data_IF_508712310266
#
_entry.id   IF_508712310266
#
_cell.length_a   1.000
_cell.length_b   1.000
_cell.length_c   1.000
_cell.angle_alpha   90.00
_cell.angle_beta   90.00
_cell.angle_gamma   90.00
#
_symmetry.space_group_name_H-M   'P 1'
#
loop_
_entity.id
_entity.type
_entity.pdbx_description
1 polymer ?
#
# COMPACT_ATOMS: atom_id res chain seq x y z
N UNK A 1 2.82 -17.10 -15.55
CA UNK A 1 1.76 -15.72 -15.60
C UNK A 1 2.23 -14.46 -16.38
N UNK A 2 1.64 -14.05 -17.13
CA UNK A 2 2.39 -12.74 -17.81
C UNK A 2 2.12 -11.66 -16.86
N UNK A 3 2.87 -10.46 -17.00
CA UNK A 3 2.71 -9.30 -16.50
C UNK A 3 1.16 -8.34 -16.29
N UNK A 4 0.57 -8.68 -17.56
CA UNK A 4 -0.76 -8.13 -18.29
C UNK A 4 -1.28 -8.92 -17.18
N UNK A 5 -1.82 -10.23 -17.14
CA UNK A 5 -2.04 -10.87 -16.75
C UNK A 5 -2.17 -10.53 -14.71
N UNK A 6 -1.44 -10.72 -14.80
CA UNK A 6 -1.14 -10.14 -12.93
C UNK A 6 -1.48 -9.17 -12.58
N UNK A 7 -1.59 -8.20 -13.83
CA UNK A 7 -2.24 -6.56 -13.26
C UNK A 7 -4.01 -6.59 -13.27
N UNK A 8 -3.82 -7.69 -14.25
CA UNK A 8 -5.57 -7.69 -14.49
C UNK A 8 -6.03 -8.38 -13.41
N UNK A 9 -4.95 -9.18 -12.85
CA UNK A 9 -6.18 -9.87 -11.30
C UNK A 9 -5.86 -9.27 -10.09
N UNK A 10 -4.69 -8.29 -9.84
CA UNK A 10 -4.42 -7.99 -9.05
C UNK A 10 -5.98 -6.85 -8.65
N UNK A 11 -6.52 -6.75 -7.30
CA UNK A 11 -7.18 -5.99 -7.37
C UNK A 11 -7.28 -5.36 -5.52
N UNK A 12 -8.36 -4.40 -4.91
CA UNK A 12 -8.29 -4.22 -3.82
C UNK A 12 -9.67 -4.68 -2.79
N UNK A 13 -8.73 -5.84 -2.28
CA UNK A 13 -9.34 -6.75 -1.71
C UNK A 13 -10.10 -6.21 -0.17
N UNK A 14 -11.33 -6.46 -0.35
CA UNK A 14 -12.23 -6.08 0.91
C UNK A 14 -12.90 -7.58 2.00
N UNK A 15 -12.22 -8.50 1.79
CA UNK A 15 -12.77 -9.79 2.73
C UNK A 15 -11.44 -10.56 2.68
N UNK A 16 -10.97 -10.84 3.98
CA UNK A 16 -10.00 -12.05 4.03
C UNK A 16 -10.53 -13.20 4.68
N UNK A 17 -9.22 -14.07 4.50
CA UNK A 17 -9.53 -15.51 5.55
C UNK A 17 -8.76 -15.09 6.98
N UNK A 18 -9.49 -14.74 7.69
CA UNK A 18 -8.97 -14.16 9.25
C UNK A 18 -8.13 -15.02 9.76
N UNK A 19 -8.26 -16.66 9.30
CA UNK A 19 -7.23 -17.86 10.13
C UNK A 19 -5.98 -17.80 9.53
N UNK A 20 -6.05 -17.70 8.07
CA UNK A 20 -4.66 -18.43 7.43
C UNK A 20 -3.73 -17.42 7.45
N UNK A 21 -2.74 -17.85 8.38
CA UNK A 21 -1.59 -16.99 8.55
C UNK A 21 -1.33 -16.46 6.90
N UNK A 22 -0.45 -15.33 6.97
CA UNK A 22 0.49 -14.78 5.67
C UNK A 22 1.86 -15.62 6.19
N UNK A 23 3.04 -16.40 4.86
CA UNK A 23 4.08 -17.04 5.03
C UNK A 23 4.80 -15.78 5.30
N UNK A 24 6.18 -16.04 6.11
CA UNK A 24 7.28 -15.28 6.23
C UNK A 24 7.98 -14.78 5.07
N UNK A 25 8.06 -15.88 4.53
CA UNK A 25 8.79 -16.19 3.03
C UNK A 25 8.02 -15.02 2.25
N UNK A 26 6.86 -15.58 2.09
CA UNK A 26 6.32 -14.88 1.10
C UNK A 26 5.89 -13.10 1.56
N UNK A 27 5.87 -13.12 3.13
CA UNK A 27 5.62 -11.26 3.16
C UNK A 27 7.37 -10.73 2.84
N UNK A 28 8.33 -11.33 3.06
CA UNK A 28 9.00 -10.92 3.11
C UNK A 28 9.73 -10.73 1.68
N UNK A 29 9.57 -11.66 0.59
CA UNK A 29 9.43 -11.35 -1.24
C UNK A 29 8.46 -9.86 -1.66
N UNK A 30 7.31 -9.68 -0.69
CA UNK A 30 6.07 -8.60 -1.13
C UNK A 30 7.17 -7.37 -0.80
N UNK A 31 7.83 -7.58 0.50
CA UNK A 31 8.94 -6.44 0.97
C UNK A 31 9.95 -6.04 0.14
N UNK A 32 10.55 -7.45 -0.34
CA UNK A 32 11.52 -7.15 -1.42
C UNK A 32 11.26 -6.62 -2.24
N UNK A 33 10.41 -6.64 -3.50
CA UNK A 33 9.50 -5.99 -4.22
C UNK A 33 9.11 -5.05 -4.43
N UNK A 34 8.99 -4.51 -3.04
CA UNK A 34 8.90 -2.56 -2.52
C UNK A 34 10.35 -2.35 -2.49
N UNK A 35 11.16 -2.73 -2.13
CA UNK A 35 12.55 -1.94 -1.78
C UNK A 35 13.06 -1.76 -3.17
N UNK A 36 12.98 -3.13 -4.06
CA UNK A 36 13.34 -2.66 -5.31
C UNK A 36 12.80 -1.48 -6.12
N UNK A 37 11.88 -1.14 -5.88
CA UNK A 37 11.05 -0.17 -6.57
C UNK A 37 11.85 1.17 -6.82
N UNK A 38 11.44 1.88 -8.35
CA UNK A 38 12.20 2.77 -8.36
C UNK A 38 12.19 4.32 -7.48
N UNK A 39 13.00 5.27 -7.82
CA UNK A 39 12.17 6.87 -6.67
C UNK A 39 12.95 7.93 -7.35
N UNK A 40 12.65 9.19 -7.31
CA UNK A 40 13.53 9.93 -8.10
C UNK A 40 14.58 10.55 -7.41
N UNK A 41 16.00 10.58 -8.06
CA UNK A 41 17.16 10.30 -7.47
C UNK A 41 17.55 9.17 -6.82
N UNK A 42 17.06 8.39 -6.81
CA UNK A 42 17.43 7.22 -5.81
C UNK A 42 16.78 7.59 -4.34
N UNK A 43 16.30 8.10 -3.87
CA UNK A 43 15.71 8.59 -2.61
C UNK A 43 14.93 7.82 -1.76
N UNK A 44 14.32 6.68 -1.85
CA UNK A 44 13.46 5.98 -1.65
C UNK A 44 13.21 6.24 0.06
N UNK A 45 11.62 7.24 -0.55
CA UNK A 45 11.51 7.81 0.75
C UNK A 45 10.51 7.30 1.61
N UNK A 46 10.90 6.15 1.82
CA UNK A 46 9.83 5.38 2.55
C UNK A 46 10.55 4.20 3.76
N UNK A 47 9.53 3.79 4.47
CA UNK A 47 9.66 3.15 5.59
C UNK A 47 8.95 1.64 6.10
N UNK A 48 8.76 0.88 5.96
CA UNK A 48 7.59 0.19 6.17
C UNK A 48 7.67 -0.52 7.89
N UNK A 49 6.42 -0.21 8.52
CA UNK A 49 6.14 -1.11 10.19
C UNK A 49 5.09 -1.84 9.45
N UNK A 50 5.46 -3.54 9.46
CA UNK A 50 5.01 -4.43 9.57
C UNK A 50 4.26 -4.71 10.94
N UNK A 51 3.11 -4.95 10.81
CA UNK A 51 2.06 -5.12 11.99
C UNK A 51 1.74 -6.47 12.27
N UNK A 52 1.96 -7.33 12.97
CA UNK A 52 1.23 -8.82 13.03
C UNK A 52 1.11 -9.22 13.99
N UNK A 53 1.66 -8.13 15.35
CA UNK A 53 1.18 -9.13 16.83
C UNK A 53 -0.65 -8.55 16.47
N UNK A 54 -1.31 -9.66 17.01
CA UNK A 54 -2.48 -9.70 16.38
C UNK A 54 -3.86 -7.90 16.94
N UNK A 55 -3.41 -7.90 18.67
CA UNK A 55 -3.79 -7.35 19.40
C UNK A 55 -3.13 -5.41 18.71
N UNK A 56 -2.26 -5.29 18.61
CA UNK A 56 -1.72 -3.84 17.74
C UNK A 56 -2.16 -4.10 16.27
N UNK A 57 -2.30 -4.92 15.80
CA UNK A 57 -2.62 -4.78 14.58
C UNK A 57 -4.69 -4.45 14.44
N UNK A 58 -5.25 -5.28 15.46
CA UNK A 58 -6.51 -5.04 15.57
C UNK A 58 -6.66 -3.24 16.02
N UNK A 59 -5.77 -3.08 16.77
CA UNK A 59 -6.02 -1.71 17.03
C UNK A 59 -5.66 -0.58 15.70
N UNK A 60 -4.50 -0.93 14.79
CA UNK A 60 -4.24 -0.22 14.21
C UNK A 60 -5.70 -0.33 13.15
N UNK A 61 -6.30 -1.85 12.70
CA UNK A 61 -7.46 -1.12 12.40
C UNK A 61 -8.23 -1.03 11.92
N UNK A 62 -8.47 -0.68 13.63
CA UNK A 62 -10.01 0.07 14.20
C UNK A 62 -9.44 1.66 14.10
N UNK A 63 -8.57 2.20 13.77
CA UNK A 63 -7.84 3.61 13.40
C UNK A 63 -7.72 3.80 11.98
N UNK A 64 -7.43 2.52 11.37
CA UNK A 64 -8.12 2.33 9.63
C UNK A 64 -9.70 2.56 9.63
N UNK A 65 -10.59 2.16 10.39
CA UNK A 65 -11.98 2.04 10.20
C UNK A 65 -12.68 3.45 10.34
N UNK A 66 -13.21 4.03 8.96
CA UNK A 66 -14.00 5.27 9.66
C UNK A 66 -15.26 4.95 9.97
N UNK A 67 -15.25 4.66 11.38
CA UNK A 67 -16.31 3.77 11.31
C UNK A 67 -18.37 4.58 11.58
N UNK A 68 -17.61 5.82 11.55
CA UNK A 68 -18.88 6.38 11.18
C UNK A 68 -19.44 6.91 9.59
N UNK A 69 -18.89 6.48 9.04
CA UNK A 69 -18.86 6.35 7.41
C UNK A 69 -19.46 5.02 6.51
N UNK A 70 -18.66 3.82 7.77
CA UNK A 70 -19.54 2.42 7.70
C UNK A 70 -17.75 2.03 6.73
N UNK A 71 -17.01 2.96 6.58
CA UNK A 71 -15.59 2.82 5.75
C UNK A 71 -14.72 1.46 6.46
N UNK A 72 -13.74 0.87 5.44
CA UNK A 72 -12.79 0.21 6.22
C UNK A 72 -12.93 -0.64 7.38
N UNK A 73 -13.96 -1.48 7.08
CA UNK A 73 -14.08 -2.50 8.43
C UNK A 73 -13.60 -3.73 7.99
N UNK A 74 -13.00 -3.71 6.90
CA UNK A 74 -12.11 -5.01 6.64
C UNK A 74 -10.66 -5.68 7.07
N UNK A 75 -9.92 -4.32 7.56
CA UNK A 75 -8.81 -4.68 7.60
C UNK A 75 -8.64 -5.14 9.21
N UNK A 76 -9.74 -5.89 10.39
CA UNK A 76 -9.13 -6.52 11.34
C UNK A 76 -9.36 -8.18 10.59
N UNK A 77 -9.91 -8.52 9.39
CA UNK A 77 -9.68 -9.92 8.68
C UNK A 77 -8.07 -10.10 8.25
N UNK A 78 -7.93 -8.97 8.51
CA UNK A 78 -6.10 -9.16 7.38
C UNK A 78 -5.45 -9.64 8.43
N UNK A 79 -4.69 -10.87 8.11
CA UNK A 79 -3.53 -10.55 9.36
C UNK A 79 -2.39 -9.92 9.60
N UNK A 80 -2.23 -9.06 8.35
CA UNK A 80 -1.09 -8.38 8.12
C UNK A 80 -1.87 -6.90 8.07
N UNK A 81 -1.02 -6.13 8.47
CA UNK A 81 -1.20 -4.66 7.85
C UNK A 81 0.17 -4.32 8.03
N UNK A 82 0.53 -3.79 6.91
CA UNK A 82 1.69 -2.60 6.64
C UNK A 82 1.65 -1.23 6.63
N UNK A 83 2.09 -0.71 7.49
CA UNK A 83 2.11 1.04 6.97
C UNK A 83 3.14 1.87 6.39
N UNK A 84 3.26 2.23 5.22
CA UNK A 84 4.18 3.18 4.65
C UNK A 84 4.48 4.16 5.58
N UNK A 85 5.56 4.53 5.61
CA UNK A 85 5.82 5.85 6.55
C UNK A 85 6.52 6.36 5.41
N UNK A 86 5.95 8.37 5.43
CA UNK A 86 7.70 8.88 4.37
C UNK A 86 8.20 9.65 5.46
N UNK A 87 9.59 8.93 4.69
CA UNK A 87 11.30 9.24 5.22
C UNK A 87 11.39 10.35 3.71
N UNK A 88 12.50 10.99 5.16
CA UNK A 88 12.82 12.35 4.65
C UNK A 88 13.57 12.07 3.19
N UNK A 89 13.27 12.82 2.15
CA UNK A 89 14.16 12.70 1.21
C UNK A 89 15.49 13.27 0.78
N UNK A 90 16.74 13.11 0.09
CA UNK A 90 17.75 13.19 -0.12
C UNK A 90 17.98 14.95 -0.54
N UNK A 91 19.19 15.30 -0.01
CA UNK A 91 18.91 17.38 -0.42
C UNK A 91 18.52 17.02 -2.15
N UNK A 92 18.72 16.19 -2.63
CA UNK A 92 18.71 16.46 -3.82
C UNK A 92 17.22 16.58 -4.97
N UNK A 93 16.51 15.56 -4.03
CA UNK A 93 14.87 14.96 -4.28
C UNK A 93 14.04 16.31 -4.02
N UNK A 94 14.50 16.92 -2.29
CA UNK A 94 13.95 18.41 -1.94
C UNK A 94 14.10 18.98 -2.44
N UNK A 95 15.51 19.30 -3.37
CA UNK A 95 15.30 20.81 -4.00
C UNK A 95 14.84 20.44 -4.86
N UNK A 96 14.71 19.41 -5.76
CA UNK A 96 14.26 19.47 -7.34
C UNK A 96 12.02 19.37 -6.86
N UNK A 97 11.39 19.01 -5.49
CA UNK A 97 10.54 19.22 -4.90
C UNK A 97 9.99 20.58 -4.55
N UNK A 98 10.79 21.25 -4.56
CA UNK A 98 10.82 22.91 -4.21
C UNK A 98 10.39 23.30 -5.51
N UNK A 99 11.61 23.63 -5.96
CA UNK A 99 11.65 24.16 -7.80
C UNK A 99 10.98 23.84 -8.34
N UNK A 100 10.32 22.65 -8.68
CA UNK A 100 9.35 21.82 -9.39
C UNK A 100 7.92 21.65 -9.01
N UNK A 101 7.44 22.33 -8.01
CA UNK A 101 6.20 22.22 -7.39
C UNK A 101 5.59 20.55 -7.59
N UNK A 102 6.12 19.21 -7.42
CA UNK A 102 6.12 18.19 -7.21
C UNK A 102 6.43 17.12 -6.42
N UNK A 103 5.27 16.29 -5.73
CA UNK A 103 5.46 15.80 -5.15
C UNK A 103 6.41 14.28 -5.02
N UNK A 104 7.10 14.20 -5.60
CA UNK A 104 8.26 13.20 -5.87
C UNK A 104 8.20 11.98 -5.04
N UNK A 105 8.48 12.01 -3.15
CA UNK A 105 7.82 11.33 -2.63
C UNK A 105 6.58 10.62 -2.34
N UNK A 106 5.57 11.34 -2.94
CA UNK A 106 3.94 10.32 -3.03
C UNK A 106 4.33 9.72 -4.06
N UNK A 107 4.56 9.81 -5.09
CA UNK A 107 4.99 9.30 -6.58
C UNK A 107 5.70 8.19 -6.14
N UNK A 108 6.73 7.90 -5.21
CA UNK A 108 7.50 7.22 -5.52
C UNK A 108 7.17 5.94 -4.43
N UNK A 109 6.32 6.59 -3.21
CA UNK A 109 5.61 5.59 -2.19
C UNK A 109 4.58 4.61 -3.24
N UNK A 110 3.97 5.60 -3.93
CA UNK A 110 2.83 4.90 -4.93
C UNK A 110 3.48 3.68 -5.61
N UNK A 111 4.32 4.11 -6.42
CA UNK A 111 5.46 3.23 -6.82
C UNK A 111 5.54 2.02 -6.22
N UNK A 112 6.33 2.06 -4.97
CA UNK A 112 7.12 1.32 -4.41
C UNK A 112 5.37 0.38 -3.50
N UNK A 113 4.49 1.00 -3.38
CA UNK A 113 2.97 0.13 -3.05
C UNK A 113 2.61 -0.88 -4.09
N UNK A 114 2.56 -0.33 -5.04
CA UNK A 114 1.95 -1.25 -6.06
C UNK A 114 2.98 -2.18 -6.30
N UNK A 115 4.15 -2.25 -6.23
CA UNK A 115 5.52 -3.00 -6.72
C UNK A 115 5.53 -4.00 -5.15
N UNK A 116 4.69 -4.17 -4.42
CA UNK A 116 3.92 -4.63 -3.17
C UNK A 116 3.21 -5.29 -3.48
N UNK A 117 2.15 -4.69 -3.91
CA UNK A 117 0.31 -5.55 -4.16
C UNK A 117 1.13 -6.37 -5.14
N UNK A 118 1.53 -6.19 -6.40
CA UNK A 118 1.78 -7.30 -8.07
C UNK A 118 2.20 -8.13 -6.99
N UNK A 119 3.40 -8.23 -6.06
CA UNK A 119 4.29 -9.72 -5.46
C UNK A 119 3.37 -10.05 -4.49
N UNK A 120 2.47 -9.47 -3.84
CA UNK A 120 1.42 -10.14 -2.66
C UNK A 120 0.27 -10.92 -3.56
N UNK A 121 0.25 -10.61 -4.78
CA UNK A 121 -1.19 -10.99 -5.73
C UNK A 121 -0.39 -12.47 -6.28
N UNK A 122 0.83 -12.25 -6.63
CA UNK A 122 2.04 -13.28 -7.51
C UNK A 122 1.95 -14.40 -6.45
N UNK A 123 1.96 -14.25 -5.41
CA UNK A 123 2.12 -15.56 -4.04
C UNK A 123 0.99 -15.36 -3.60
N UNK A 124 0.10 -15.55 -4.47
CA UNK A 124 -1.72 -15.48 -4.30
C UNK A 124 -2.02 -15.30 -2.55
N UNK A 125 -1.37 -14.10 -2.48
CA UNK A 125 -2.24 -13.20 -1.74
C UNK A 125 -2.97 -12.24 -1.89
N UNK A 126 -3.35 -10.94 -1.21
CA UNK A 126 -4.64 -10.07 -1.46
C UNK A 126 -4.22 -8.79 -0.81
N UNK A 127 -4.38 -7.82 -1.00
CA UNK A 127 -4.18 -6.84 -0.73
C UNK A 127 -5.06 -5.24 -0.96
N UNK A 128 -5.29 -4.89 -0.07
CA UNK A 128 -5.81 -3.82 0.00
C UNK A 128 -5.38 -2.32 0.54
N UNK A 129 -4.91 -1.30 -0.12
CA UNK A 129 -4.26 -0.18 0.14
C UNK A 129 -5.43 1.03 0.77
N UNK A 130 -4.70 1.86 1.78
CA UNK A 130 -5.85 2.30 2.29
C UNK A 130 -5.02 3.68 3.05
N UNK A 131 -5.85 5.00 2.24
CA UNK A 131 -4.88 6.42 2.79
C UNK A 131 -5.91 7.17 3.55
N UNK A 132 -7.13 6.92 3.72
CA UNK A 132 -8.09 7.13 4.35
C UNK A 132 -8.37 6.53 6.14
N UNK A 133 -7.61 7.21 7.05
CA UNK A 133 -7.04 6.67 8.59
C UNK A 133 -7.08 7.91 9.30
N UNK A 134 -6.79 7.79 10.65
CA UNK A 134 -6.66 8.46 11.95
C UNK A 134 -5.24 8.40 12.17
N UNK A 135 -4.36 8.85 11.51
CA UNK A 135 -2.68 9.16 11.54
C UNK A 135 -2.40 9.02 12.57
N UNK A 136 -2.80 10.55 13.62
CA UNK A 136 -2.11 10.37 15.03
C UNK A 136 -2.52 9.54 15.76
N UNK A 137 -3.60 8.85 15.80
CA UNK A 137 -3.79 7.58 16.58
C UNK A 137 -2.76 6.37 16.12
N UNK A 138 -2.60 6.45 15.04
CA UNK A 138 -1.69 5.18 13.76
C UNK A 138 -0.62 5.38 14.50
N UNK A 139 0.31 6.89 14.49
CA UNK A 139 1.65 6.83 14.60
C UNK A 139 1.79 6.88 16.05
N UNK A 140 0.76 6.92 17.04
CA UNK A 140 0.99 6.99 18.44
C UNK A 140 1.25 5.70 19.14
N UNK A 141 0.51 4.81 18.31
CA UNK A 141 0.35 3.27 18.90
C UNK A 141 1.74 2.48 18.05
N UNK A 142 2.71 3.02 17.10
CA UNK A 142 3.32 2.14 16.24
C UNK A 142 5.00 3.26 16.71
N UNK A 143 4.33 4.20 17.80
CA UNK A 143 5.44 5.21 18.13
C UNK A 143 6.73 5.89 16.36
N UNK A 144 5.82 6.32 15.76
CA UNK A 144 6.11 6.84 14.42
C UNK A 144 6.23 8.39 14.67
N UNK A 145 7.19 9.13 15.20
CA UNK A 145 7.91 10.42 15.17
C UNK A 145 6.96 11.43 14.70
N UNK A 146 6.66 11.97 15.31
CA UNK A 146 5.58 13.49 15.11
C UNK A 146 5.81 14.00 13.57
N UNK A 147 6.92 14.66 13.53
CA UNK A 147 7.32 15.04 12.16
C UNK A 147 7.52 14.23 10.95
N UNK A 148 7.05 12.95 10.95
CA UNK A 148 7.43 12.27 9.76
C UNK A 148 5.42 11.96 9.52
N UNK A 149 5.38 11.38 8.46
CA UNK A 149 3.74 11.66 8.03
C UNK A 149 3.75 9.86 7.83
N UNK A 150 2.35 9.20 7.89
CA UNK A 150 1.92 7.81 7.67
C UNK A 150 0.75 8.00 6.46
N UNK A 151 1.78 7.55 4.94
CA UNK A 151 0.85 7.92 4.15
C UNK A 151 0.06 7.09 3.69
N UNK A 152 0.24 5.62 3.76
CA UNK A 152 -0.78 4.25 3.46
C UNK A 152 -0.55 3.11 4.54
N UNK A 153 -1.81 2.96 4.55
CA UNK A 153 -1.73 1.40 4.93
C UNK A 153 -2.36 0.29 4.23
N UNK A 154 -1.97 -1.02 3.90
CA UNK A 154 -1.78 -1.73 3.03
C UNK A 154 -2.52 -3.16 4.20
N UNK A 155 -3.37 -3.68 3.95
CA UNK A 155 -4.16 -5.06 4.65
C UNK A 155 -3.74 -6.28 3.40
N UNK A 156 -3.05 -7.12 4.16
CA UNK A 156 -2.29 -8.23 3.36
C UNK A 156 -2.79 -9.20 4.21
N UNK A 157 -3.47 -10.21 3.41
CA UNK A 157 -4.13 -11.72 3.80
C UNK A 157 -4.40 -12.75 2.74
N UNK A 158 -4.77 -13.58 2.49
CA UNK A 158 -5.29 -14.53 1.59
C UNK A 158 -6.63 -13.90 1.85
N UNK A 159 -7.30 -13.85 0.21
CA UNK A 159 -8.88 -13.73 -0.10
C UNK A 159 -9.75 -14.57 0.66
N UNK A 160 -10.57 -14.40 1.29
CA UNK A 160 -11.50 -14.80 1.61
C UNK A 160 -12.71 -15.94 0.55
N UNK A 161 -12.57 -15.07 -0.92
CA UNK A 161 -13.00 -15.61 -1.92
C UNK A 161 -12.51 -15.29 -2.88
N UNK A 162 -12.03 -16.39 -4.05
CA UNK A 162 -10.90 -15.97 -5.13
C UNK A 162 -12.00 -15.88 -6.23
N UNK A 163 -12.69 -15.08 -6.26
CA UNK A 163 -13.40 -14.44 -7.40
C UNK A 163 -12.59 -12.91 -7.89
N UNK A 164 -12.41 -12.49 -8.93
CA UNK A 164 -12.00 -11.65 -9.46
C UNK A 164 -12.87 -11.02 -10.22
N UNK A 165 -13.58 -9.53 -9.85
CA UNK A 165 -14.25 -8.85 -9.98
C UNK A 165 -13.85 -7.73 -11.43
N UNK A 166 -14.72 -8.07 -12.37
CA UNK A 166 -14.81 -6.76 -13.55
C UNK A 166 -14.14 -5.97 -13.48
N UNK A 167 -12.88 -5.36 -13.95
CA UNK A 167 -12.14 -4.25 -13.79
C UNK A 167 -13.17 -3.18 -14.26
N UNK A 168 -13.31 -1.97 -14.17
CA UNK A 168 -13.98 -0.77 -14.90
C UNK A 168 -12.85 0.00 -14.95
N UNK A 169 -12.62 0.21 -16.11
CA UNK A 169 -11.63 1.52 -16.67
C UNK A 169 -12.08 2.51 -17.29
N UNK A 170 -11.60 3.58 -17.71
CA UNK A 170 -11.87 4.32 -18.58
C UNK A 170 -11.64 3.90 -20.09
N UNK A 171 -11.94 4.49 -21.22
CA UNK A 171 -11.52 3.31 -22.46
C UNK A 171 -10.33 4.45 -22.88
N UNK A 172 -9.41 3.16 -23.99
CA UNK A 172 -8.03 3.89 -24.41
C UNK A 172 -7.96 5.60 -24.65
N UNK A 173 -9.06 5.85 -25.56
CA UNK A 173 -8.82 6.83 -26.21
C UNK A 173 -8.85 8.04 -24.54
N UNK A 174 -9.09 8.25 -23.78
CA UNK A 174 -9.46 9.40 -22.91
C UNK A 174 -8.22 9.10 -22.02
N UNK A 175 -7.61 7.86 -22.15
CA UNK A 175 -6.47 7.81 -20.98
C UNK A 175 -5.00 7.93 -22.24
N UNK A 176 -4.98 8.22 -23.15
CA UNK A 176 -3.96 7.71 -23.98
C UNK A 176 -4.16 8.87 -25.52
N UNK A 177 -3.28 9.77 -25.69
CA UNK A 177 -3.79 10.47 -26.84
C UNK A 177 -1.62 10.66 -27.78
N UNK A 178 -1.67 10.46 -28.66
CA UNK A 178 -0.48 10.67 -29.66
C UNK A 178 -0.06 12.55 -29.70
N UNK A 179 1.27 12.52 -29.59
CA UNK A 179 1.57 13.69 -29.87
C UNK A 179 1.11 15.15 -29.43
N UNK A 180 -0.22 15.35 -29.18
CA UNK A 180 -0.63 16.18 -28.49
C UNK A 180 -1.86 15.40 -27.41
N UNK A 181 -2.24 16.80 -26.24
CA UNK A 181 -3.17 16.45 -25.72
C UNK A 181 -4.73 16.08 -26.03
#
# INVERSE_FOLDING_TARGET
>A
MTFLELVSIRQSTRAYDPVRPVETDKLERCIEALRLAPSACNAQPWKLVVVTDPDLKNKVADAAAAKWLGFNNFPRQAPVLIVIVREEANLTSKLGTVLKDKPYPLMDIGIAAEHFCLQATDEGLATCMMGWFDEPRVKEMLGIPKKKRAELIIALGYPAKQDIRKKIRKPKEQICSYNRY
#
